data_IF_254680476528
#
_entry.id   IF_254680476528
#
_cell.length_a   1.000
_cell.length_b   1.000
_cell.length_c   1.000
_cell.angle_alpha   90.00
_cell.angle_beta   90.00
_cell.angle_gamma   90.00
#
_symmetry.space_group_name_H-M   'P 1'
#
loop_
_entity.id
_entity.type
_entity.pdbx_description
1 polymer ?
#
# COMPACT_ATOMS: atom_id res chain seq x y z
N UNK A 1 -45.49 62.97 38.15
CA UNK A 1 -43.98 62.50 37.83
C UNK A 1 -43.74 61.10 38.04
N UNK A 2 -43.55 60.13 36.58
CA UNK A 2 -43.79 59.05 36.30
C UNK A 2 -41.87 58.70 36.63
N UNK A 3 -41.64 57.14 37.24
CA UNK A 3 -40.48 56.08 36.96
C UNK A 3 -41.11 55.09 38.38
N UNK A 4 -41.33 54.12 37.84
CA UNK A 4 -40.99 52.53 36.89
C UNK A 4 -40.46 51.87 37.03
N UNK A 5 -41.42 50.71 37.65
CA UNK A 5 -41.03 49.68 37.76
C UNK A 5 -40.01 48.96 36.71
N UNK A 6 -38.95 48.50 37.10
CA UNK A 6 -37.91 47.45 36.42
C UNK A 6 -38.17 46.11 36.52
N UNK A 7 -38.96 45.58 35.87
CA UNK A 7 -38.99 43.70 35.80
C UNK A 7 -37.70 43.49 35.08
N UNK A 8 -36.78 42.97 35.57
CA UNK A 8 -35.59 42.35 34.83
C UNK A 8 -36.65 40.91 34.17
N UNK A 9 -36.18 40.72 33.42
CA UNK A 9 -36.53 39.53 32.59
C UNK A 9 -34.93 38.47 32.76
N UNK A 10 -35.18 37.00 33.64
CA UNK A 10 -33.99 36.48 33.26
C UNK A 10 -34.49 35.47 31.87
N UNK A 11 -33.67 35.91 30.94
CA UNK A 11 -34.23 34.87 29.59
C UNK A 11 -32.91 33.52 29.96
N UNK A 12 -33.35 32.29 30.19
CA UNK A 12 -33.02 31.51 30.02
C UNK A 12 -32.43 30.66 28.55
N UNK A 13 -30.89 31.12 28.63
CA UNK A 13 -30.19 30.21 27.68
C UNK A 13 -30.66 28.73 28.12
N UNK A 14 -31.54 28.44 27.18
CA UNK A 14 -31.66 26.98 26.86
C UNK A 14 -30.25 26.38 25.90
N UNK A 15 -29.19 26.43 26.70
CA UNK A 15 -28.16 25.39 25.78
C UNK A 15 -28.55 23.93 25.62
N UNK A 16 -29.52 23.58 24.23
CA UNK A 16 -29.78 22.80 23.49
C UNK A 16 -28.15 21.47 23.03
N UNK A 17 -27.96 21.15 24.06
CA UNK A 17 -26.82 20.06 23.27
C UNK A 17 -27.25 19.30 22.46
N UNK A 18 -27.14 19.88 21.08
CA UNK A 18 -27.01 19.05 20.01
C UNK A 18 -26.06 17.88 20.18
N UNK A 19 -26.35 16.95 21.10
CA UNK A 19 -25.38 15.40 20.83
C UNK A 19 -25.99 15.31 19.52
N UNK A 20 -24.72 15.41 18.51
CA UNK A 20 -24.41 15.10 17.30
C UNK A 20 -24.95 13.69 17.09
N UNK A 21 -25.64 13.45 16.50
CA UNK A 21 -25.75 11.83 16.35
C UNK A 21 -24.73 10.77 15.34
N UNK A 22 -23.61 10.66 15.95
CA UNK A 22 -22.92 9.98 15.69
C UNK A 22 -22.96 9.03 14.83
N UNK A 23 -23.28 9.30 12.92
CA UNK A 23 -23.69 8.14 12.24
C UNK A 23 -22.07 6.88 12.87
N UNK A 24 -22.68 6.04 13.18
CA UNK A 24 -22.09 5.01 13.70
C UNK A 24 -21.87 4.47 12.42
N UNK A 25 -20.59 4.09 11.65
CA UNK A 25 -20.60 3.53 10.61
C UNK A 25 -20.74 1.99 10.77
N UNK A 26 -21.31 1.16 10.31
CA UNK A 26 -21.66 -0.06 10.24
C UNK A 26 -21.08 -1.25 9.84
N UNK A 27 -19.88 -1.45 9.94
CA UNK A 27 -18.55 -2.13 8.90
C UNK A 27 -18.87 -2.09 7.33
N UNK A 28 -17.35 -2.73 6.60
CA UNK A 28 -17.11 -1.93 5.24
C UNK A 28 -16.98 -3.17 4.95
N UNK A 29 -18.26 -3.30 4.10
CA UNK A 29 -17.85 -4.91 3.38
C UNK A 29 -17.28 -4.59 1.60
N UNK A 30 -16.19 -5.65 1.60
CA UNK A 30 -15.13 -5.40 0.85
C UNK A 30 -15.60 -6.40 -0.51
N UNK A 31 -15.72 -6.52 -1.45
CA UNK A 31 -16.04 -7.76 -2.48
C UNK A 31 -14.77 -7.78 -3.05
N UNK A 32 -14.05 -9.08 -2.05
CA UNK A 32 -12.55 -9.46 -2.71
C UNK A 32 -12.78 -10.37 -4.52
N UNK A 33 -13.20 -10.15 -5.50
CA UNK A 33 -12.57 -10.88 -6.54
C UNK A 33 -11.25 -11.54 -6.15
N UNK A 34 -11.42 -13.20 -6.97
CA UNK A 34 -10.42 -13.69 -7.08
C UNK A 34 -9.22 -13.11 -7.42
N UNK A 35 -8.95 -12.38 -8.52
CA UNK A 35 -8.08 -11.36 -9.73
C UNK A 35 -7.58 -9.95 -8.57
N UNK A 36 -6.91 -10.54 -7.56
CA UNK A 36 -5.98 -9.31 -6.76
C UNK A 36 -4.85 -9.06 -7.45
N UNK A 37 -4.44 -8.01 -8.21
CA UNK A 37 -3.53 -7.53 -9.35
C UNK A 37 -2.04 -7.23 -8.28
N UNK A 38 -2.48 -7.35 -6.80
CA UNK A 38 -1.58 -6.77 -5.54
C UNK A 38 -0.58 -5.31 -6.00
N UNK A 39 -1.46 -4.81 -6.68
CA UNK A 39 -1.18 -3.11 -6.92
C UNK A 39 -2.50 -2.26 -6.35
N UNK A 40 -1.53 -1.13 -5.89
CA UNK A 40 -2.34 -0.03 -5.21
C UNK A 40 -3.12 0.57 -6.76
N UNK A 41 -4.31 0.70 -6.30
CA UNK A 41 -5.72 1.59 -7.51
C UNK A 41 -5.84 2.91 -7.10
N UNK A 42 -5.72 3.92 -7.45
CA UNK A 42 -5.94 5.31 -7.11
C UNK A 42 -7.88 5.29 -7.19
N UNK A 43 -8.41 5.42 -5.75
CA UNK A 43 -9.75 6.01 -5.71
C UNK A 43 -10.19 7.13 -5.76
N UNK A 44 -9.62 8.01 -5.03
CA UNK A 44 -9.10 9.48 -4.74
C UNK A 44 -8.62 9.82 -4.72
N UNK A 45 -8.06 11.40 -5.38
CA UNK A 45 -7.31 12.24 -4.96
C UNK A 45 -7.86 13.62 -4.40
N UNK A 46 -7.32 13.91 -3.43
CA UNK A 46 -7.84 15.27 -2.77
C UNK A 46 -6.58 16.11 -2.54
N UNK A 47 -6.76 17.40 -2.15
CA UNK A 47 -5.56 18.41 -2.18
C UNK A 47 -4.22 18.05 -1.56
N UNK A 48 -4.84 17.35 -0.31
CA UNK A 48 -3.20 17.17 0.24
C UNK A 48 -2.88 15.45 0.36
N UNK A 49 -3.70 14.22 -0.34
CA UNK A 49 -3.25 13.61 0.00
C UNK A 49 -4.34 12.43 -1.51
N UNK A 50 -3.67 11.19 -1.55
CA UNK A 50 -4.29 10.31 -2.57
C UNK A 50 -4.69 9.51 -1.43
N UNK A 51 -5.76 8.63 -2.40
CA UNK A 51 -6.29 7.75 -1.69
C UNK A 51 -6.31 5.96 -2.33
N UNK A 52 -6.24 5.16 -2.08
CA UNK A 52 -5.45 4.09 -3.21
C UNK A 52 -6.58 2.50 -2.21
N UNK A 53 -7.51 1.66 -2.89
CA UNK A 53 -7.65 0.72 -2.73
C UNK A 53 -6.48 -0.32 -3.23
N UNK A 54 -6.19 -1.28 -2.13
CA UNK A 54 -5.49 -2.55 -2.67
C UNK A 54 -6.48 -3.91 -2.43
N UNK A 55 -6.41 -4.60 -3.73
CA UNK A 55 -7.35 -5.88 -4.25
C UNK A 55 -8.40 -5.49 -3.33
N UNK A 56 -9.04 -4.40 -3.66
CA UNK A 56 -10.51 -3.98 -3.66
C UNK A 56 -11.33 -3.52 -5.03
N UNK A 57 -11.83 -4.74 -5.92
CA UNK A 57 -12.72 -4.34 -6.88
C UNK A 57 -14.25 -3.90 -6.07
N UNK A 58 -14.94 -2.81 -6.67
CA UNK A 58 -16.14 -2.18 -6.41
C UNK A 58 -16.75 -2.13 -4.89
N UNK A 59 -15.09 -1.79 -4.03
CA UNK A 59 -15.89 -1.77 -2.51
C UNK A 59 -16.98 -0.94 -2.23
N UNK A 60 -17.97 -1.46 -1.33
CA UNK A 60 -18.93 -1.18 -0.57
C UNK A 60 -18.57 -0.83 1.02
N UNK A 61 -19.63 0.28 1.36
CA UNK A 61 -19.47 0.52 2.69
C UNK A 61 -20.97 0.38 3.68
N UNK A 62 -21.10 -0.46 4.65
CA UNK A 62 -22.23 0.20 5.18
C UNK A 62 -22.35 1.48 6.30
N UNK A 63 -23.28 1.67 6.20
CA UNK A 63 -23.47 3.24 7.50
C UNK A 63 -24.62 3.23 6.97
N UNK A 64 -25.01 2.89 8.90
CA UNK A 64 -26.15 3.01 9.63
C UNK A 64 -27.08 1.93 8.90
N UNK A 65 -26.50 0.84 8.27
CA UNK A 65 -26.98 -0.63 7.60
C UNK A 65 -27.12 -0.41 6.16
N UNK A 66 -27.12 0.86 5.42
CA UNK A 66 -27.32 1.30 3.93
C UNK A 66 -26.27 1.18 3.60
N UNK A 67 -25.99 0.91 2.20
CA UNK A 67 -24.73 0.06 1.54
C UNK A 67 -24.39 1.02 0.65
N UNK A 68 -23.03 1.81 0.19
CA UNK A 68 -22.54 2.91 -0.27
C UNK A 68 -21.54 2.65 -1.31
N UNK A 69 -21.21 3.18 -2.12
CA UNK A 69 -19.89 2.87 -2.62
C UNK A 69 -18.80 3.79 -2.33
N UNK A 70 -17.66 2.70 -1.57
CA UNK A 70 -16.71 3.54 -0.71
C UNK A 70 -15.78 5.20 -1.53
N UNK A 71 -15.59 4.97 -3.12
CA UNK A 71 -15.51 6.31 -3.56
C UNK A 71 -16.07 7.86 -3.20
N UNK A 72 -17.82 6.93 -3.73
CA UNK A 72 -18.50 7.81 -3.24
C UNK A 72 -18.89 8.72 -1.81
N UNK A 73 -19.04 7.69 -0.84
CA UNK A 73 -18.54 7.66 0.65
C UNK A 73 -17.34 8.98 0.83
N UNK A 74 -16.28 8.73 0.31
CA UNK A 74 -14.97 9.28 0.61
C UNK A 74 -15.23 10.86 -0.12
N UNK A 75 -15.43 11.14 -1.25
CA UNK A 75 -16.01 12.39 -2.35
C UNK A 75 -17.07 13.33 -1.35
N UNK A 76 -17.99 12.61 -0.65
CA UNK A 76 -18.74 13.28 -0.02
C UNK A 76 -18.53 13.94 1.31
N UNK A 77 -17.87 13.52 1.93
CA UNK A 77 -17.24 13.58 3.48
C UNK A 77 -16.07 13.54 4.04
N UNK A 78 -15.53 15.17 3.51
CA UNK A 78 -14.34 15.31 4.52
C UNK A 78 -13.26 14.62 5.34
N UNK A 79 -14.12 13.90 6.30
CA UNK A 79 -14.08 13.27 7.68
C UNK A 79 -14.43 11.70 6.84
N UNK A 80 -14.46 11.23 5.80
CA UNK A 80 -14.48 9.78 5.52
C UNK A 80 -13.63 8.42 6.60
N UNK A 81 -12.65 9.18 5.96
CA UNK A 81 -11.17 8.36 6.24
C UNK A 81 -11.52 8.36 7.98
N UNK A 82 -11.47 9.50 9.26
CA UNK A 82 -11.45 9.28 9.93
C UNK A 82 -12.85 8.75 10.79
N UNK A 83 -13.94 8.73 9.99
CA UNK A 83 -14.63 7.37 10.29
C UNK A 83 -14.68 6.27 10.15
N UNK A 84 -14.18 5.90 8.99
CA UNK A 84 -13.75 4.55 8.75
C UNK A 84 -12.84 4.33 10.17
N UNK A 85 -11.72 4.88 10.26
CA UNK A 85 -10.86 4.68 11.47
C UNK A 85 -11.28 4.60 12.78
N UNK A 86 -12.47 4.89 13.06
CA UNK A 86 -13.31 4.86 14.33
C UNK A 86 -13.66 3.29 14.30
N UNK A 87 -13.92 2.71 13.59
CA UNK A 87 -14.58 1.48 13.49
C UNK A 87 -13.04 0.54 13.39
N UNK A 88 -11.72 0.60 13.26
CA UNK A 88 -10.93 0.16 13.01
C UNK A 88 -10.18 -0.34 14.18
N UNK A 89 -8.99 -1.37 14.56
CA UNK A 89 -8.61 -0.92 15.67
C UNK A 89 -6.55 -0.92 14.78
N UNK A 90 -6.41 -0.07 15.90
CA UNK A 90 -4.54 0.28 15.66
C UNK A 90 -4.28 -1.08 15.69
N UNK A 91 -3.06 -1.62 14.83
CA UNK A 91 -2.43 -3.12 15.00
C UNK A 91 -0.89 -2.29 15.43
N UNK A 92 -0.29 -1.24 14.34
CA UNK A 92 0.79 -1.17 14.60
C UNK A 92 0.79 0.63 14.19
N UNK A 93 1.79 1.23 14.59
CA UNK A 93 2.43 2.52 14.52
C UNK A 93 4.37 2.37 13.82
N UNK A 94 4.93 3.26 12.57
CA UNK A 94 5.95 2.88 12.43
C UNK A 94 6.48 4.46 12.70
N UNK A 95 8.18 4.05 12.83
CA UNK A 95 8.73 5.29 13.15
C UNK A 95 9.18 6.14 12.24
N UNK A 96 8.22 6.41 11.38
CA UNK A 96 8.86 7.19 9.80
C UNK A 96 8.35 8.45 9.69
N UNK A 97 7.75 8.86 11.00
CA UNK A 97 6.80 10.10 10.99
C UNK A 97 5.67 9.70 11.23
N UNK A 98 4.79 8.68 11.48
CA UNK A 98 3.87 7.82 12.00
C UNK A 98 3.02 7.61 11.71
N UNK A 99 3.13 6.77 10.66
CA UNK A 99 2.13 6.18 9.63
C UNK A 99 2.01 4.98 10.32
N UNK A 100 0.47 4.62 10.40
CA UNK A 100 -0.52 3.85 11.32
C UNK A 100 -1.23 2.62 9.99
N UNK A 101 -1.11 1.38 10.66
CA UNK A 101 -2.04 0.58 10.39
C UNK A 101 -3.35 0.03 11.24
N UNK A 102 -4.41 -0.15 10.31
CA UNK A 102 -5.37 -0.38 11.65
C UNK A 102 -6.44 -1.23 10.69
N UNK A 103 -7.00 -1.98 11.54
CA UNK A 103 -7.66 -3.38 10.98
C UNK A 103 -8.71 -3.49 11.72
N UNK A 104 -9.92 -4.03 10.99
CA UNK A 104 -11.15 -4.34 11.24
C UNK A 104 -11.98 -5.60 10.85
N UNK A 105 -12.70 -6.12 11.04
CA UNK A 105 -13.75 -7.43 9.99
C UNK A 105 -12.94 -7.77 9.07
N UNK A 106 -12.91 -6.58 7.94
CA UNK A 106 -13.23 -7.15 6.93
C UNK A 106 -12.46 -6.35 5.72
N UNK A 107 -11.26 -5.05 6.69
CA UNK A 107 -10.20 -4.40 5.48
C UNK A 107 -10.03 -4.10 6.47
N UNK A 108 -8.64 -3.74 6.26
CA UNK A 108 -7.41 -3.13 6.70
C UNK A 108 -6.89 -1.51 5.92
N UNK A 109 -6.45 -0.82 6.79
CA UNK A 109 -6.37 0.51 6.57
C UNK A 109 -4.77 1.17 6.77
N UNK A 110 -3.85 1.44 5.65
CA UNK A 110 -2.51 1.83 6.29
C UNK A 110 -3.08 3.86 6.05
N UNK A 111 -2.66 4.67 6.84
CA UNK A 111 -2.38 5.93 6.72
C UNK A 111 -0.97 6.59 6.85
N UNK A 112 -0.78 6.88 6.34
CA UNK A 112 1.21 7.69 5.97
C UNK A 112 0.64 8.79 6.40
N UNK A 113 1.64 8.90 7.21
CA UNK A 113 1.95 9.97 7.74
C UNK A 113 3.91 10.38 7.80
N UNK A 114 4.72 9.90 6.54
CA UNK A 114 5.94 10.36 6.67
C UNK A 114 6.41 11.69 6.84
N UNK A 115 7.83 11.58 7.46
CA UNK A 115 8.66 12.87 7.48
C UNK A 115 9.06 13.57 6.47
N UNK A 116 8.75 13.42 4.97
CA UNK A 116 8.69 13.58 3.91
C UNK A 116 7.47 14.18 3.36
N UNK A 117 6.21 13.94 3.91
CA UNK A 117 5.46 14.83 3.92
C UNK A 117 4.35 13.41 3.22
N UNK A 118 4.63 12.28 2.50
CA UNK A 118 3.00 11.66 2.67
C UNK A 118 2.37 11.72 3.64
N UNK A 119 1.13 11.54 2.80
CA UNK A 119 -0.58 12.00 3.54
C UNK A 119 -1.28 10.97 3.69
N UNK A 120 -1.06 9.96 1.90
CA UNK A 120 -1.68 9.26 1.41
C UNK A 120 -2.35 7.94 2.10
N UNK A 121 -3.80 7.43 1.61
CA UNK A 121 -4.47 6.09 2.54
C UNK A 121 -4.17 4.98 1.31
N UNK A 122 -4.03 4.15 2.13
CA UNK A 122 -4.21 2.10 1.38
C UNK A 122 -5.21 1.86 2.12
N UNK A 123 -6.40 1.55 1.41
CA UNK A 123 -7.82 0.48 1.87
C UNK A 123 -7.62 -0.91 1.18
N UNK A 124 -7.35 -1.54 1.83
CA UNK A 124 -7.59 -3.39 1.19
C UNK A 124 -8.22 -4.16 2.31
N UNK A 125 -8.39 -5.56 1.62
CA UNK A 125 -8.97 -6.76 2.69
C UNK A 125 -8.94 -7.07 3.94
N UNK A 126 -8.80 -7.48 4.70
CA UNK A 126 -8.51 -7.87 6.26
C UNK A 126 -6.91 -8.20 6.17
N UNK A 127 -7.06 -9.12 4.57
CA UNK A 127 -5.54 -9.32 4.86
C UNK A 127 -4.25 -8.84 4.32
N UNK A 128 -5.09 -8.05 4.07
CA UNK A 128 -3.60 -6.36 3.45
C UNK A 128 -2.69 -6.12 4.07
N UNK A 129 -1.36 -6.64 4.22
CA UNK A 129 -0.17 -6.36 4.85
C UNK A 129 0.58 -4.97 4.69
N UNK A 130 0.88 -4.19 5.78
CA UNK A 130 1.57 -2.85 5.05
C UNK A 130 2.42 -3.37 4.46
N UNK A 131 2.78 -2.62 3.00
CA UNK A 131 4.13 -3.14 2.21
C UNK A 131 5.00 -1.42 2.27
N UNK A 132 7.03 -2.06 1.70
CA UNK A 132 6.94 -0.33 2.50
C UNK A 132 6.74 0.27 1.21
N UNK A 133 6.31 0.40 -0.40
CA UNK A 133 6.14 0.97 -1.28
C UNK A 133 4.84 2.16 -1.23
N UNK A 134 3.88 1.34 0.27
CA UNK A 134 2.37 2.29 0.11
C UNK A 134 2.78 3.47 0.63
N UNK A 135 4.24 3.98 1.74
CA UNK A 135 4.22 5.51 1.97
C UNK A 135 4.74 6.41 1.18
N UNK A 136 5.49 5.73 0.29
CA UNK A 136 6.66 6.35 -0.78
C UNK A 136 6.12 7.37 -1.29
N UNK A 137 6.73 8.46 -1.60
CA UNK A 137 6.19 9.88 -2.50
C UNK A 137 5.56 8.97 -4.30
N UNK A 138 6.27 7.93 -4.47
CA UNK A 138 5.80 7.45 -5.88
C UNK A 138 5.70 6.15 -5.60
N UNK A 139 4.53 5.66 -5.33
CA UNK A 139 4.44 3.98 -5.00
C UNK A 139 3.95 2.99 -6.35
N UNK A 140 4.43 3.75 -7.45
CA UNK A 140 4.53 2.67 -8.25
C UNK A 140 5.02 1.49 -8.73
N UNK A 141 4.31 0.63 -8.92
CA UNK A 141 5.62 -0.82 -9.22
C UNK A 141 5.06 -1.52 -10.41
N UNK A 142 6.03 -2.24 -10.81
CA UNK A 142 6.12 -3.54 -12.00
C UNK A 142 5.59 -4.45 -11.56
N UNK A 143 5.24 -5.29 -12.17
CA UNK A 143 5.55 -6.61 -12.31
C UNK A 143 6.59 -7.21 -12.82
N UNK A 144 7.39 -8.68 -12.89
CA UNK A 144 8.43 -9.19 -13.77
C UNK A 144 8.14 -10.70 -13.43
N UNK A 145 7.88 -11.59 -14.21
CA UNK A 145 8.01 -13.07 -14.30
C UNK A 145 9.16 -13.89 -14.44
N UNK A 146 9.88 -14.71 -13.32
CA UNK A 146 10.71 -15.44 -14.19
C UNK A 146 10.90 -16.70 -13.55
N UNK A 147 11.35 -17.66 -13.99
CA UNK A 147 11.28 -19.02 -13.49
C UNK A 147 13.47 -19.03 -13.01
N UNK A 148 13.25 -19.55 -11.98
CA UNK A 148 14.25 -19.41 -10.91
C UNK A 148 15.10 -21.07 -11.42
N UNK A 149 16.14 -20.95 -11.93
CA UNK A 149 17.00 -21.96 -12.65
C UNK A 149 18.09 -22.22 -11.63
N UNK A 150 18.75 -21.89 -10.86
CA UNK A 150 19.47 -22.16 -9.44
C UNK A 150 19.36 -20.83 -8.80
N UNK A 151 19.27 -21.87 -7.69
CA UNK A 151 19.92 -20.59 -6.31
C UNK A 151 21.33 -20.83 -5.11
N UNK A 152 21.48 -20.07 -5.06
CA UNK A 152 22.83 -20.02 -4.31
C UNK A 152 23.13 -19.22 -3.04
N UNK A 153 23.61 -19.40 -1.87
CA UNK A 153 23.80 -18.64 -0.57
C UNK A 153 25.15 -17.68 -1.59
N UNK A 154 25.19 -16.31 -1.25
CA UNK A 154 26.14 -15.44 -1.55
C UNK A 154 26.60 -14.59 -0.49
N UNK A 155 27.84 -14.89 -0.55
CA UNK A 155 28.72 -14.58 1.16
C UNK A 155 29.89 -13.98 1.00
N UNK A 156 29.79 -13.17 -0.85
CA UNK A 156 31.12 -12.41 -0.49
C UNK A 156 30.47 -11.16 -0.01
N UNK A 157 31.74 -10.55 -0.07
CA UNK A 157 31.69 -8.80 0.43
C UNK A 157 31.10 -7.74 -0.81
N UNK A 158 29.86 -7.39 -0.68
CA UNK A 158 29.59 -6.10 -0.97
C UNK A 158 29.45 -5.04 -1.40
N UNK A 159 29.59 -4.11 -2.16
CA UNK A 159 30.25 -2.24 -1.72
C UNK A 159 28.95 -1.64 -2.63
N UNK A 160 28.65 -0.47 -2.15
CA UNK A 160 28.31 0.57 -2.92
C UNK A 160 28.55 1.23 -3.53
N UNK A 161 28.42 2.03 -4.56
CA UNK A 161 28.72 2.74 -5.97
C UNK A 161 30.15 3.27 -6.02
N UNK A 162 30.24 3.86 -4.29
CA UNK A 162 31.16 5.14 -3.86
C UNK A 162 32.55 3.83 -3.36
N UNK A 163 32.13 2.62 -3.17
CA UNK A 163 33.14 1.83 -2.39
C UNK A 163 33.01 1.24 -0.84
N UNK A 164 31.65 1.68 -0.70
CA UNK A 164 31.34 1.57 1.03
C UNK A 164 31.19 0.29 0.97
N UNK A 165 31.32 -0.75 1.84
CA UNK A 165 31.68 -2.00 2.24
C UNK A 165 30.00 -2.74 3.18
N UNK A 166 29.41 -2.85 2.32
CA UNK A 166 27.98 -3.48 3.02
C UNK A 166 27.21 -4.80 3.02
N UNK A 167 27.15 -5.19 4.25
CA UNK A 167 26.44 -6.51 4.92
C UNK A 167 25.45 -6.52 5.08
N UNK A 168 24.92 -7.95 4.15
CA UNK A 168 23.39 -8.34 3.91
C UNK A 168 23.49 -10.01 4.76
N UNK A 169 22.81 -10.19 5.55
CA UNK A 169 22.31 -11.08 6.20
C UNK A 169 21.86 -12.29 6.00
N UNK A 170 21.09 -12.35 4.76
CA UNK A 170 20.79 -13.24 3.81
C UNK A 170 20.78 -12.87 2.55
N UNK A 171 21.45 -13.45 1.40
CA UNK A 171 21.93 -13.11 0.42
C UNK A 171 22.15 -14.32 -0.70
N UNK A 172 21.34 -14.47 -1.54
CA UNK A 172 21.71 -15.45 -2.75
C UNK A 172 21.95 -14.89 -4.12
N UNK A 173 22.65 -15.82 -5.02
CA UNK A 173 23.01 -15.25 -6.29
C UNK A 173 21.72 -15.91 -6.53
N UNK A 174 21.11 -15.85 -7.51
CA UNK A 174 20.02 -16.34 -8.30
C UNK A 174 20.04 -16.28 -9.59
N UNK A 175 19.93 -17.58 -10.77
CA UNK A 175 19.56 -17.35 -11.86
C UNK A 175 18.21 -16.99 -12.48
N UNK A 176 17.73 -16.30 -12.70
CA UNK A 176 16.34 -16.04 -13.24
C UNK A 176 16.78 -16.33 -14.83
N UNK A 177 15.36 -16.73 -15.19
CA UNK A 177 15.18 -16.34 -16.87
C UNK A 177 13.46 -16.06 -16.83
N UNK A 178 13.53 -15.00 -18.08
CA UNK A 178 12.64 -14.47 -18.64
C UNK A 178 12.03 -15.64 -19.96
N UNK A 179 11.04 -15.89 -20.33
CA UNK A 179 10.16 -16.59 -21.56
C UNK A 179 11.48 -16.06 -22.36
N UNK A 180 11.51 -16.96 -23.10
CA UNK A 180 12.46 -16.46 -24.68
C UNK A 180 13.21 -16.50 -24.53
N UNK A 181 14.31 -15.90 -23.25
CA UNK A 181 15.49 -14.86 -23.12
C UNK A 181 16.70 -15.98 -22.54
N UNK A 182 17.77 -15.52 -22.80
CA UNK A 182 19.09 -15.94 -21.75
C UNK A 182 18.80 -15.95 -20.20
N UNK A 183 18.83 -16.68 -19.41
CA UNK A 183 18.79 -17.08 -18.22
C UNK A 183 20.21 -16.06 -17.55
N UNK A 184 19.85 -14.84 -16.60
CA UNK A 184 20.78 -14.10 -16.12
C UNK A 184 21.00 -14.25 -14.61
N UNK A 185 22.05 -14.21 -14.04
CA UNK A 185 22.61 -13.96 -12.54
C UNK A 185 22.40 -12.72 -11.70
N UNK A 186 21.65 -12.62 -10.64
CA UNK A 186 21.53 -11.83 -9.91
C UNK A 186 22.07 -12.11 -8.40
N UNK A 187 22.23 -10.89 -7.47
CA UNK A 187 22.32 -10.80 -6.20
C UNK A 187 20.86 -10.53 -5.69
N UNK A 188 20.28 -11.18 -4.83
CA UNK A 188 18.85 -10.31 -4.30
C UNK A 188 19.18 -10.80 -2.68
N UNK A 189 19.44 -9.43 -2.04
CA UNK A 189 19.73 -9.14 -0.61
C UNK A 189 18.27 -9.13 0.17
N UNK A 190 18.85 -9.84 1.53
CA UNK A 190 17.23 -9.64 2.45
C UNK A 190 16.01 -10.21 2.25
N UNK A 191 16.57 -11.50 1.94
CA UNK A 191 15.49 -12.16 1.35
C UNK A 191 14.87 -13.04 2.34
N UNK A 192 14.05 -12.55 3.33
CA UNK A 192 13.64 -12.99 4.78
C UNK A 192 12.22 -14.05 4.20
N UNK A 193 11.57 -13.58 3.63
CA UNK A 193 10.21 -13.84 3.54
C UNK A 193 9.70 -14.43 2.68
N UNK A 194 10.43 -15.22 1.95
CA UNK A 194 10.10 -16.11 1.05
C UNK A 194 11.35 -17.17 0.58
N UNK A 195 10.46 -18.02 0.21
CA UNK A 195 12.06 -19.32 0.32
C UNK A 195 11.60 -19.70 -1.62
N UNK A 196 13.04 -19.15 -2.22
CA UNK A 196 12.69 -19.58 -3.57
C UNK A 196 12.97 -21.09 -3.97
N UNK A 197 12.94 -21.60 -4.78
CA UNK A 197 12.58 -22.87 -5.26
C UNK A 197 13.14 -22.94 -6.69
N UNK A 198 14.55 -24.18 -7.05
CA UNK A 198 14.60 -24.26 -8.60
C UNK A 198 13.47 -24.86 -9.35
N UNK A 199 13.19 -24.35 -10.43
CA UNK A 199 12.38 -24.75 -11.09
C UNK A 199 10.95 -24.08 -11.14
N UNK A 200 10.70 -23.03 -9.90
CA UNK A 200 9.32 -22.72 -9.98
C UNK A 200 9.58 -21.45 -10.96
N UNK A 201 8.46 -20.28 -10.88
CA UNK A 201 8.21 -19.54 -11.72
C UNK A 201 7.58 -18.13 -10.83
N UNK A 202 8.11 -16.99 -10.50
CA UNK A 202 7.50 -16.38 -9.29
C UNK A 202 7.20 -14.84 -10.06
N UNK A 203 6.74 -14.15 -9.67
CA UNK A 203 6.10 -12.96 -9.61
C UNK A 203 7.10 -11.99 -8.87
N UNK A 204 7.83 -10.75 -9.13
CA UNK A 204 8.46 -9.98 -8.68
C UNK A 204 7.51 -9.01 -8.46
N UNK A 205 7.36 -8.27 -8.17
CA UNK A 205 6.78 -6.89 -7.73
C UNK A 205 7.80 -5.96 -6.81
N UNK A 206 8.16 -4.98 -8.30
CA UNK A 206 9.42 -4.26 -8.35
C UNK A 206 9.02 -2.26 -8.23
N UNK A 207 9.83 -1.67 -8.05
CA UNK A 207 10.05 -0.23 -7.53
C UNK A 207 11.13 0.12 -7.85
N UNK A 208 11.40 1.20 -9.03
CA UNK A 208 12.73 1.68 -9.61
C UNK A 208 12.98 3.06 -8.30
N UNK A 209 14.29 3.00 -8.22
CA UNK A 209 15.05 3.88 -7.33
C UNK A 209 14.59 5.17 -8.35
N UNK A 210 14.18 6.47 -7.09
CA UNK A 210 14.17 7.53 -7.83
C UNK A 210 14.98 8.37 -8.24
N UNK A 211 16.52 7.63 -8.43
CA UNK A 211 17.31 8.25 -9.11
C UNK A 211 17.86 7.67 -10.59
N UNK A 212 16.95 6.22 -10.53
CA UNK A 212 17.36 5.59 -11.73
C UNK A 212 17.49 6.17 -13.21
N UNK A 213 18.04 6.04 -14.26
CA UNK A 213 18.21 6.45 -15.67
C UNK A 213 18.24 5.73 -16.77
N UNK A 214 17.93 5.98 -17.68
CA UNK A 214 18.26 5.45 -19.07
C UNK A 214 17.18 4.20 -18.80
N UNK A 215 16.38 3.67 -18.47
CA UNK A 215 15.88 2.90 -17.91
C UNK A 215 15.22 1.66 -19.10
N UNK A 216 16.40 0.61 -18.64
CA UNK A 216 16.54 -0.86 -19.43
C UNK A 216 15.83 -1.79 -19.25
N UNK A 217 14.60 -2.46 -19.23
CA UNK A 217 13.90 -3.79 -19.54
C UNK A 217 14.92 -5.21 -19.27
N UNK A 218 15.63 -5.01 -18.26
CA UNK A 218 16.87 -6.44 -18.62
C UNK A 218 16.47 -6.72 -17.30
N UNK A 219 17.18 -7.93 -16.95
CA UNK A 219 17.43 -8.72 -15.51
C UNK A 219 18.45 -7.69 -14.46
N UNK A 220 19.46 -7.83 -15.41
CA UNK A 220 20.36 -6.97 -14.35
C UNK A 220 20.25 -5.55 -14.15
N UNK A 221 19.72 -4.93 -15.20
CA UNK A 221 19.14 -3.38 -14.84
C UNK A 221 18.33 -3.20 -13.85
N UNK A 222 17.10 -4.20 -13.51
CA UNK A 222 15.94 -3.98 -13.10
C UNK A 222 16.55 -4.41 -11.59
N UNK A 223 17.50 -5.77 -11.38
CA UNK A 223 17.60 -5.74 -9.80
C UNK A 223 18.90 -5.37 -9.23
N UNK A 224 19.57 -4.18 -10.16
CA UNK A 224 20.58 -3.09 -9.99
C UNK A 224 19.64 -2.10 -9.60
N UNK A 225 18.26 -1.75 -10.20
CA UNK A 225 17.92 -0.47 -9.52
C UNK A 225 16.38 -0.10 -9.24
N UNK A 226 16.03 -1.23 -8.95
CA UNK A 226 14.80 -1.84 -7.80
C UNK A 226 15.01 -2.32 -6.64
N UNK A 227 14.11 -2.05 -5.62
CA UNK A 227 13.57 -2.29 -4.14
C UNK A 227 12.81 -3.81 -4.87
N UNK A 228 12.85 -4.67 -4.39
CA UNK A 228 11.56 -5.73 -4.67
C UNK A 228 11.02 -5.55 -3.28
N UNK A 229 9.61 -5.30 -3.76
CA UNK A 229 8.01 -5.10 -3.11
C UNK A 229 7.58 -6.39 -2.42
N UNK A 230 7.28 -7.60 -3.30
CA UNK A 230 6.85 -8.51 -3.07
C UNK A 230 6.98 -9.81 -3.98
N UNK A 231 7.60 -10.90 -3.53
CA UNK A 231 7.65 -11.93 -4.60
C UNK A 231 6.46 -13.42 -4.48
N UNK A 232 5.79 -13.35 -5.29
CA UNK A 232 5.32 -14.44 -5.42
C UNK A 232 5.27 -15.50 -6.28
N UNK A 233 4.70 -16.89 -5.83
CA UNK A 233 4.68 -18.32 -6.42
C UNK A 233 3.91 -17.96 -7.56
N UNK A 234 4.08 -18.61 -8.55
CA UNK A 234 2.99 -18.22 -10.10
C UNK A 234 3.12 -19.80 -11.06
N UNK A 235 1.82 -19.75 -11.51
CA UNK A 235 1.82 -21.34 -12.57
C UNK A 235 1.71 -20.58 -13.78
N UNK A 236 1.77 -19.08 -14.17
CA UNK A 236 2.14 -18.77 -15.40
C UNK A 236 3.26 -19.41 -16.27
N UNK A 237 2.83 -19.82 -17.66
CA UNK A 237 3.89 -20.17 -18.16
C UNK A 237 3.57 -19.69 -19.87
N UNK A 238 4.75 -19.84 -20.87
CA UNK A 238 4.97 -19.31 -21.92
C UNK A 238 4.55 -18.12 -21.93
N UNK A 239 3.54 -17.58 -23.08
CA UNK A 239 3.19 -15.78 -23.42
C UNK A 239 2.43 -15.21 -21.74
N UNK A 240 2.13 -16.16 -20.86
CA UNK A 240 1.62 -15.23 -19.54
C UNK A 240 2.88 -14.94 -18.78
N UNK A 241 3.56 -15.08 -19.24
CA UNK A 241 4.88 -14.50 -18.82
C UNK A 241 5.42 -13.37 -19.84
N UNK A 242 4.82 -13.19 -20.44
CA UNK A 242 5.21 -11.27 -21.46
C UNK A 242 4.99 -11.05 -20.21
N UNK A 243 5.94 -9.40 -20.13
CA UNK A 243 6.04 -8.36 -19.24
C UNK A 243 5.57 -7.18 -19.69
N UNK A 244 4.40 -6.72 -18.84
CA UNK A 244 4.11 -5.30 -19.29
C UNK A 244 5.74 -4.27 -19.49
N UNK A 245 5.80 -3.41 -20.60
CA UNK A 245 6.27 -1.95 -20.41
C UNK A 245 6.61 -1.53 -18.98
N UNK A 246 7.42 -1.40 -18.53
CA UNK A 246 8.11 -0.19 -17.42
C UNK A 246 7.59 1.35 -17.85
N UNK A 247 5.96 1.48 -16.98
CA UNK A 247 5.87 3.02 -17.38
C UNK A 247 6.87 4.15 -17.00
N UNK A 248 7.19 5.14 -17.52
CA UNK A 248 8.21 6.02 -17.73
C UNK A 248 7.15 7.26 -17.01
#
# INVERSE_FOLDING_TARGET
MKKGFKKVIFLGVLVICLTGCGNNISNIISNTNKECNNKAELLVEQKDRKIYTYCLTDATIKINGKEENLKNFIEKDNRAIEKIIDTLELKDSFSDGGTKLYRGEDITLVKCNTLDGNRDVFIGDKNMKFKQNFCDNDNYTFVRTYTVNSIKEYKDQQYTEDGTPVSYSNSFEVELQQFQSEPKKVIINNLWDVKLEEKKTYEFELQLYSDAKDIEDTIEYIFKNSSIIEIRETNLVGLEQLQEPIME
#
